data_IF_394271640715
#
_entry.id   IF_394271640715
#
_cell.length_a   1.000
_cell.length_b   1.000
_cell.length_c   1.000
_cell.angle_alpha   90.00
_cell.angle_beta   90.00
_cell.angle_gamma   90.00
#
_symmetry.space_group_name_H-M   'P 1'
#
loop_
_entity.id
_entity.type
_entity.pdbx_description
1 polymer ?
#
# COMPACT_ATOMS: atom_id res chain seq x y z
N UNK A 1 -5.06 -17.97 3.97
CA UNK A 1 -5.60 -16.41 3.82
C UNK A 1 -5.39 -15.94 2.92
N UNK A 2 -6.70 -15.82 2.60
CA UNK A 2 -6.87 -14.36 1.54
C UNK A 2 -7.64 -13.49 1.76
N UNK A 3 -6.15 -12.54 1.13
CA UNK A 3 -6.48 -10.81 1.40
C UNK A 3 -7.32 -10.12 0.46
N UNK A 4 -8.24 -9.70 0.70
CA UNK A 4 -9.83 -9.32 0.01
C UNK A 4 -9.39 -7.14 -0.49
N UNK A 5 -9.17 -6.78 0.50
CA UNK A 5 -8.82 -5.48 0.60
C UNK A 5 -7.82 -5.14 1.60
N UNK A 6 -7.06 -4.04 1.00
CA UNK A 6 -6.42 -3.66 2.12
C UNK A 6 -6.55 -2.12 2.08
N UNK A 7 -6.82 -1.44 2.89
CA UNK A 7 -7.02 0.62 2.71
C UNK A 7 -5.55 1.27 3.02
N UNK A 8 -5.48 2.01 2.64
CA UNK A 8 -4.32 3.26 2.79
C UNK A 8 -4.87 4.30 2.66
N UNK A 9 -4.86 4.93 4.37
CA UNK A 9 -4.55 6.25 3.92
C UNK A 9 -3.35 6.90 4.48
N UNK A 10 -3.07 8.32 3.63
CA UNK A 10 -1.77 8.89 4.19
C UNK A 10 -2.11 10.31 4.41
N UNK A 11 -1.94 10.64 5.32
CA UNK A 11 -2.19 12.06 5.91
C UNK A 11 -0.58 12.56 6.15
N UNK A 12 -0.45 13.62 5.15
CA UNK A 12 0.33 14.81 5.16
C UNK A 12 0.35 15.09 6.57
N UNK A 13 1.69 15.25 7.67
CA UNK A 13 2.15 16.33 8.50
C UNK A 13 2.81 17.41 8.68
N UNK A 14 3.08 17.86 7.20
CA UNK A 14 3.32 19.15 7.04
C UNK A 14 2.24 19.73 6.69
N UNK A 15 2.45 21.33 7.00
CA UNK A 15 1.27 22.34 6.34
C UNK A 15 0.64 22.27 5.04
N UNK A 16 -0.76 22.23 5.47
CA UNK A 16 -1.66 22.55 4.28
C UNK A 16 -1.23 23.06 3.30
N UNK A 17 -1.89 23.22 1.85
CA UNK A 17 -1.73 24.24 0.95
C UNK A 17 -0.02 24.29 0.12
N UNK A 18 0.85 23.18 0.57
CA UNK A 18 2.31 23.09 0.12
C UNK A 18 1.83 22.19 -1.07
N UNK A 19 2.19 22.42 -2.10
CA UNK A 19 2.79 21.71 -3.73
C UNK A 19 3.33 20.35 -3.15
N UNK A 20 3.00 19.10 -2.82
CA UNK A 20 3.30 17.85 -2.38
C UNK A 20 2.66 17.22 -3.01
N UNK A 21 2.93 16.33 -3.52
CA UNK A 21 2.57 14.92 -4.20
C UNK A 21 3.11 13.86 -3.61
N UNK A 22 2.30 12.67 -3.59
CA UNK A 22 2.52 11.77 -3.15
C UNK A 22 2.31 10.21 -4.45
N UNK A 23 3.64 9.61 -4.48
CA UNK A 23 3.18 8.19 -5.59
C UNK A 23 3.07 6.95 -4.01
N UNK A 24 1.98 6.43 -4.12
CA UNK A 24 1.73 5.04 -3.31
C UNK A 24 1.47 4.33 -4.24
N UNK A 25 1.95 3.28 -3.91
CA UNK A 25 1.20 1.42 -4.45
C UNK A 25 1.28 0.65 -3.36
N UNK A 26 0.47 -0.26 -3.41
CA UNK A 26 0.46 -1.81 -2.70
C UNK A 26 0.83 -2.70 -3.83
N UNK A 27 1.87 -3.55 -3.41
CA UNK A 27 2.41 -4.69 -3.96
C UNK A 27 2.65 -5.99 -3.45
N UNK A 28 2.50 -7.05 -4.35
CA UNK A 28 2.61 -8.56 -3.87
C UNK A 28 4.16 -8.99 -4.01
N UNK A 29 4.66 -8.65 -3.60
CA UNK A 29 6.20 -8.61 -3.90
C UNK A 29 6.90 -9.84 -3.76
N UNK A 30 5.83 -11.21 -3.85
CA UNK A 30 6.38 -12.57 -4.38
C UNK A 30 6.86 -12.31 -5.85
N UNK A 31 6.31 -11.47 -6.96
CA UNK A 31 6.65 -11.28 -8.13
C UNK A 31 7.89 -10.23 -7.80
N UNK A 32 8.78 -10.68 -8.42
CA UNK A 32 10.31 -9.85 -8.71
C UNK A 32 10.21 -8.56 -9.79
N UNK A 33 9.51 -8.63 -10.57
CA UNK A 33 9.32 -7.83 -11.91
C UNK A 33 8.40 -6.69 -10.51
N UNK A 34 8.37 -5.14 -11.06
CA UNK A 34 7.70 -4.58 -10.27
C UNK A 34 6.34 -4.66 -10.92
N UNK A 35 6.35 -4.27 -12.21
CA UNK A 35 4.69 -4.71 -12.82
C UNK A 35 3.60 -5.79 -12.32
N UNK A 36 4.44 -6.39 -12.93
CA UNK A 36 3.44 -8.20 -12.01
C UNK A 36 3.11 -7.78 -10.55
N UNK A 37 4.13 -7.11 -9.87
CA UNK A 37 3.39 -7.21 -8.28
C UNK A 37 2.83 -5.95 -8.28
N UNK A 38 2.77 -5.11 -9.00
CA UNK A 38 1.67 -3.70 -8.70
C UNK A 38 0.01 -4.29 -8.86
N UNK A 39 -0.75 -4.04 -7.54
CA UNK A 39 -2.15 -4.47 -7.66
C UNK A 39 -2.84 -2.82 -6.60
N UNK A 40 -2.21 -2.38 -6.73
CA UNK A 40 -2.97 -0.86 -7.07
C UNK A 40 -1.84 0.32 -6.70
N UNK A 41 -2.08 1.36 -6.88
CA UNK A 41 -0.95 2.85 -7.31
C UNK A 41 -1.78 4.20 -6.86
N UNK A 42 -1.58 5.07 -6.50
CA UNK A 42 -2.09 6.23 -6.62
C UNK A 42 -1.33 7.20 -6.84
N UNK A 43 -1.31 8.32 -7.76
CA UNK A 43 -0.50 9.47 -7.54
C UNK A 43 -1.37 10.74 -7.60
N UNK A 44 -0.58 11.40 -6.29
CA UNK A 44 -2.07 12.71 -6.13
C UNK A 44 -1.08 13.66 -5.31
N UNK A 45 -1.60 14.94 -5.38
CA UNK A 45 -1.31 15.80 -4.48
C UNK A 45 -1.85 15.99 -3.01
N UNK A 46 -0.45 16.18 -1.86
CA UNK A 46 -1.09 16.55 -0.67
C UNK A 46 -1.38 17.56 -0.41
N UNK A 47 -1.97 18.70 -1.16
CA UNK A 47 -1.83 20.15 -0.70
C UNK A 47 -3.07 19.75 -0.02
N UNK A 48 -4.36 19.28 -0.32
CA UNK A 48 -5.74 19.25 0.02
C UNK A 48 -5.86 18.54 1.03
N UNK A 49 -5.11 17.95 1.94
CA UNK A 49 -4.73 17.52 3.08
C UNK A 49 -5.09 15.61 2.82
N UNK A 50 -5.40 15.02 3.45
CA UNK A 50 -5.16 13.18 3.76
C UNK A 50 -5.74 12.58 2.27
N UNK A 51 -5.20 11.80 1.77
CA UNK A 51 -5.58 10.96 0.61
C UNK A 51 -5.76 9.27 0.98
N UNK A 52 -6.84 8.53 0.18
CA UNK A 52 -7.26 7.47 0.59
C UNK A 52 -6.98 6.47 -0.86
N UNK A 53 -6.72 5.27 -0.82
CA UNK A 53 -7.23 4.66 -1.66
C UNK A 53 -6.80 2.75 -0.80
N UNK A 54 -7.50 2.09 -2.09
CA UNK A 54 -8.34 0.92 -1.51
C UNK A 54 -7.23 0.10 -2.90
N UNK A 55 -6.61 -0.88 -2.25
CA UNK A 55 -5.86 -2.01 -2.79
C UNK A 55 -6.74 -3.38 -2.87
N UNK A 56 -6.88 -4.35 -3.87
CA UNK A 56 -7.54 -5.18 -4.24
C UNK A 56 -6.85 -6.61 -4.28
N UNK A 57 -5.54 -7.39 -3.25
CA UNK A 57 -4.67 -8.22 -3.98
C UNK A 57 -5.59 -9.19 -4.78
N UNK A 58 -6.68 -9.83 -4.20
CA UNK A 58 -6.92 -11.00 -5.15
C UNK A 58 -6.19 -11.94 -4.10
N UNK A 59 -5.26 -12.08 -3.41
CA UNK A 59 -4.32 -12.75 -3.31
C UNK A 59 -4.69 -14.03 -1.97
N UNK A 60 -4.42 -15.36 -2.28
CA UNK A 60 -4.48 -16.61 -1.28
C UNK A 60 -2.93 -16.98 -0.97
N UNK A 61 -2.66 -16.65 0.20
CA UNK A 61 -1.64 -17.38 1.10
C UNK A 61 -1.61 -18.57 1.52
N UNK A 62 -0.49 -19.34 1.59
CA UNK A 62 -0.69 -20.09 2.82
C UNK A 62 -0.32 -19.81 3.90
N UNK A 63 -0.42 -19.70 5.36
CA UNK A 63 -0.64 -19.63 6.88
C UNK A 63 0.90 -20.19 7.07
N UNK A 64 1.42 -21.36 6.01
CA UNK A 64 2.67 -21.84 6.60
C UNK A 64 4.02 -21.34 5.75
N UNK A 65 3.33 -20.06 4.69
CA UNK A 65 4.16 -19.55 3.72
C UNK A 65 5.32 -18.61 4.53
N UNK A 66 6.60 -19.15 4.23
CA UNK A 66 7.78 -18.90 5.37
C UNK A 66 7.86 -17.13 5.25
N UNK A 67 7.60 -16.71 4.17
CA UNK A 67 7.55 -14.59 3.50
C UNK A 67 6.56 -14.29 3.97
N UNK A 68 5.11 -14.62 4.28
CA UNK A 68 4.07 -14.22 4.48
C UNK A 68 4.01 -13.08 4.62
N UNK A 69 5.17 -12.27 5.82
CA UNK A 69 4.93 -10.82 6.25
C UNK A 69 5.42 -9.70 5.26
N UNK A 70 6.25 -10.21 4.40
CA UNK A 70 6.61 -9.76 3.24
C UNK A 70 5.89 -9.50 2.15
N UNK A 71 5.08 -10.79 2.02
CA UNK A 71 4.16 -10.52 0.72
C UNK A 71 4.05 -9.12 0.56
N UNK A 72 3.00 -8.46 1.03
CA UNK A 72 2.10 -7.65 0.89
C UNK A 72 3.16 -6.35 1.34
N UNK A 73 3.77 -4.86 0.06
CA UNK A 73 4.14 -3.57 0.72
C UNK A 73 3.34 -2.86 0.20
N UNK A 74 3.56 -1.76 1.09
CA UNK A 74 3.06 -0.05 0.92
C UNK A 74 4.65 0.52 0.43
N UNK A 75 4.58 0.87 -1.04
CA UNK A 75 5.94 1.28 -1.45
C UNK A 75 5.52 3.14 -1.70
N UNK A 76 5.98 3.96 -0.79
CA UNK A 76 5.73 5.14 -1.41
C UNK A 76 7.07 6.20 -1.39
N UNK A 77 6.57 7.26 -2.47
CA UNK A 77 7.88 7.83 -2.69
C UNK A 77 7.19 9.80 -2.61
N UNK A 78 7.58 10.59 -1.94
CA UNK A 78 7.12 11.40 -1.98
C UNK A 78 8.06 13.26 -2.54
N UNK A 79 7.01 13.94 -3.33
CA UNK A 79 7.87 15.20 -4.11
C UNK A 79 7.38 16.27 -3.26
N UNK A 80 7.86 17.33 -3.63
CA UNK A 80 8.17 18.91 -3.20
C UNK A 80 8.39 19.00 -1.83
N UNK A 81 8.64 17.84 -0.67
CA UNK A 81 9.12 18.39 0.52
C UNK A 81 10.74 18.96 0.65
N UNK A 82 10.69 20.39 1.14
CA UNK A 82 12.06 20.62 1.58
C UNK A 82 11.99 20.99 3.03
N UNK A 83 12.47 19.45 4.14
CA UNK A 83 11.73 19.41 5.66
C UNK A 83 13.23 19.38 5.89
N UNK A 84 13.89 19.22 7.07
CA UNK A 84 14.65 19.30 7.67
C UNK A 84 15.11 17.49 7.75
N UNK A 85 16.10 16.69 7.68
CA UNK A 85 16.08 15.33 7.61
C UNK A 85 15.60 14.64 9.11
N UNK A 86 15.05 13.78 8.79
CA UNK A 86 14.70 12.76 9.73
C UNK A 86 13.11 13.43 10.94
N UNK A 87 12.24 14.72 10.34
CA UNK A 87 11.33 15.41 9.92
C UNK A 87 10.46 14.10 9.71
N UNK A 88 9.04 13.65 10.30
CA UNK A 88 7.66 13.55 10.07
C UNK A 88 7.14 13.85 8.95
N UNK A 89 7.36 13.57 7.51
CA UNK A 89 6.32 14.51 6.81
C UNK A 89 5.19 13.81 6.30
N UNK A 90 4.56 12.32 6.61
CA UNK A 90 3.60 11.92 6.47
C UNK A 90 3.20 10.59 7.31
N UNK A 91 2.29 10.52 7.95
CA UNK A 91 1.66 9.18 8.62
C UNK A 91 1.25 8.60 7.64
N UNK A 92 1.01 7.41 7.89
CA UNK A 92 0.22 5.69 6.94
C UNK A 92 -0.67 4.98 8.21
N UNK A 93 -1.66 5.22 7.76
CA UNK A 93 -2.69 4.36 8.41
C UNK A 93 -2.99 3.24 7.20
N UNK A 94 -3.43 2.30 7.72
CA UNK A 94 -3.43 0.50 7.06
C UNK A 94 -4.54 -0.01 7.60
N UNK A 95 -5.29 -1.04 7.08
CA UNK A 95 -6.33 -1.66 6.83
C UNK A 95 -6.34 -3.10 6.34
N UNK A 96 -6.06 -4.11 6.81
CA UNK A 96 -6.16 -4.99 6.22
C UNK A 96 -7.35 -6.19 6.31
N UNK A 97 -8.20 -6.35 5.08
CA UNK A 97 -9.23 -7.31 5.57
C UNK A 97 -8.61 -8.66 4.66
N UNK A 98 -9.25 -9.64 5.29
CA UNK A 98 -8.99 -11.07 4.98
C UNK A 98 -9.78 -12.27 5.40
N UNK A 99 -10.00 -13.08 4.99
CA UNK A 99 -10.76 -14.76 5.44
C UNK A 99 -9.29 -15.50 5.73
N UNK A 100 -10.35 -15.96 6.60
CA UNK A 100 -9.42 -17.53 6.47
C UNK A 100 -10.01 -18.83 5.92
N UNK A 101 -9.35 -19.39 4.84
CA UNK A 101 -9.72 -20.68 4.20
C UNK A 101 -9.30 -22.16 4.51
N UNK A 102 -10.18 -22.80 4.53
CA UNK A 102 -9.43 -24.57 4.53
C UNK A 102 -8.71 -24.78 3.40
N UNK A 103 -8.73 -24.15 2.22
CA UNK A 103 -8.32 -24.79 1.29
C UNK A 103 -7.61 -23.49 0.30
N UNK A 104 -6.32 -23.84 -0.68
CA UNK A 104 -5.88 -22.78 -1.46
C UNK A 104 -6.54 -22.73 -2.48
N UNK A 105 -7.55 -22.33 -2.94
CA UNK A 105 -8.39 -22.43 -4.24
C UNK A 105 -7.68 -20.98 -5.16
N UNK A 106 -7.07 -21.33 -6.01
CA UNK A 106 -6.95 -20.71 -7.28
C UNK A 106 -8.25 -19.89 -7.52
N UNK A 107 -8.87 -18.79 -7.92
CA UNK A 107 -10.48 -18.79 -8.96
C UNK A 107 -9.58 -19.22 -10.06
N UNK A 108 -9.87 -20.07 -10.88
CA UNK A 108 -9.65 -20.27 -11.93
C UNK A 108 -10.70 -19.49 -12.38
N UNK A 109 -9.91 -18.37 -13.73
CA UNK A 109 -11.06 -17.66 -14.62
C UNK A 109 -11.80 -18.43 -15.66
#
# INVERSE_FOLDING_TARGET
IHFILVQVTINPLARHGLNTSVLACLRDTRHLNFDDSLTGAIETSLCNGPVYFDGHPDLTISLTYKNILETLKINIKLHGYNMLPGSEIIAILHHVHYKGTNSICPKSL
#
